data_IF_752603705546
#
_entry.id   IF_752603705546
#
_cell.length_a   1.000
_cell.length_b   1.000
_cell.length_c   1.000
_cell.angle_alpha   90.00
_cell.angle_beta   90.00
_cell.angle_gamma   90.00
#
_symmetry.space_group_name_H-M   'P 1'
#
loop_
_entity.id
_entity.type
_entity.pdbx_description
1 polymer ?
#
# COMPACT_ATOMS: atom_id res chain seq x y z
N UNK A 1 5.75 -16.10 -22.58
CA UNK A 1 4.84 -15.82 -22.42
C UNK A 1 4.58 -16.04 -20.46
N UNK A 2 5.10 -14.77 -19.64
CA UNK A 2 5.52 -14.76 -18.52
C UNK A 2 4.70 -14.66 -17.82
N UNK A 3 4.36 -14.81 -16.10
CA UNK A 3 3.49 -14.11 -15.00
C UNK A 3 4.77 -13.45 -14.54
N UNK A 4 4.07 -12.54 -13.96
CA UNK A 4 4.59 -11.40 -13.17
C UNK A 4 4.12 -11.33 -11.34
N UNK A 5 5.01 -11.69 -10.94
CA UNK A 5 4.40 -11.40 -8.89
C UNK A 5 5.44 -10.53 -8.56
N UNK A 6 4.87 -9.64 -7.86
CA UNK A 6 5.43 -8.79 -7.38
C UNK A 6 4.85 -8.43 -5.89
N UNK A 7 5.92 -8.57 -4.67
CA UNK A 7 5.40 -8.10 -3.18
C UNK A 7 6.04 -7.07 -2.73
N UNK A 8 5.51 -6.29 -2.01
CA UNK A 8 6.02 -5.41 -0.95
C UNK A 8 5.86 -6.22 0.34
N UNK A 9 7.11 -6.05 1.29
CA UNK A 9 6.78 -6.59 3.01
C UNK A 9 7.56 -5.73 3.78
N UNK A 10 7.35 -5.71 4.73
CA UNK A 10 8.40 -4.94 5.89
C UNK A 10 7.96 -6.16 6.85
N UNK A 11 8.63 -6.00 8.10
CA UNK A 11 9.05 -6.53 8.93
C UNK A 11 9.51 -5.27 10.15
N UNK A 12 8.71 -5.15 10.96
CA UNK A 12 9.17 -4.42 12.46
C UNK A 12 9.57 -4.99 13.16
N UNK A 13 11.14 -4.94 13.52
CA UNK A 13 12.12 -5.03 14.59
C UNK A 13 11.79 -4.10 15.96
N UNK A 14 11.12 -4.55 16.74
CA UNK A 14 10.95 -4.64 18.28
C UNK A 14 12.51 -4.71 18.48
N UNK A 15 13.68 -3.68 19.46
CA UNK A 15 14.55 -3.78 19.57
C UNK A 15 14.37 -4.26 21.06
N UNK A 16 14.21 -5.19 21.86
CA UNK A 16 14.31 -5.07 23.14
C UNK A 16 13.80 -6.59 23.93
N UNK A 17 13.13 -7.08 23.02
CA UNK A 17 12.78 -8.89 23.83
C UNK A 17 13.02 -9.90 23.30
N UNK A 18 13.14 -10.52 23.80
CA UNK A 18 13.89 -12.29 23.74
C UNK A 18 12.97 -13.31 22.85
N UNK A 19 11.66 -13.13 22.91
CA UNK A 19 10.92 -14.29 22.32
C UNK A 19 9.76 -13.19 21.67
N UNK A 20 9.80 -12.05 21.10
CA UNK A 20 9.05 -11.01 20.29
C UNK A 20 8.61 -12.02 19.01
N UNK A 21 7.33 -12.44 18.38
CA UNK A 21 7.14 -12.77 17.19
C UNK A 21 6.68 -11.34 16.42
N UNK A 22 7.51 -10.91 15.40
CA UNK A 22 7.59 -9.79 14.75
C UNK A 22 6.55 -9.68 13.78
N UNK A 23 5.60 -9.11 13.93
CA UNK A 23 4.40 -8.19 13.01
C UNK A 23 4.74 -8.68 11.28
N UNK A 24 5.15 -9.30 10.56
CA UNK A 24 5.02 -8.71 9.11
C UNK A 24 4.01 -8.72 8.61
N UNK A 25 4.02 -7.38 7.89
CA UNK A 25 2.79 -7.11 6.64
C UNK A 25 3.35 -7.17 5.54
N UNK A 26 2.23 -7.68 4.44
CA UNK A 26 2.96 -7.51 2.99
C UNK A 26 1.62 -7.73 1.93
N UNK A 27 2.09 -6.87 0.78
CA UNK A 27 1.16 -6.67 -0.09
C UNK A 27 1.60 -7.67 -1.40
N UNK A 28 0.97 -8.11 -2.12
CA UNK A 28 1.40 -9.27 -3.17
C UNK A 28 0.59 -8.86 -4.82
N UNK A 29 1.17 -8.48 -5.79
CA UNK A 29 0.53 -8.33 -6.71
C UNK A 29 0.62 -9.37 -7.59
N UNK A 30 -0.03 -9.97 -8.44
CA UNK A 30 -0.07 -10.92 -9.61
C UNK A 30 -0.48 -10.52 -10.80
N UNK A 31 0.13 -10.55 -11.97
CA UNK A 31 0.20 -9.97 -13.40
C UNK A 31 -0.05 -11.23 -14.07
N UNK A 32 -0.92 -11.87 -14.84
CA UNK A 32 -0.67 -12.58 -15.55
C UNK A 32 -1.80 -12.23 -17.34
N UNK A 33 -1.22 -12.06 -18.13
CA UNK A 33 -1.85 -11.66 -19.65
C UNK A 33 -2.59 -10.21 -19.36
N UNK A 34 -4.28 -10.15 -19.58
CA UNK A 34 -5.36 -9.10 -19.04
C UNK A 34 -5.42 -9.76 -17.38
N UNK A 35 -5.00 -10.52 -16.55
CA UNK A 35 -5.32 -10.33 -15.54
C UNK A 35 -4.49 -10.08 -14.34
N UNK A 36 -5.28 -9.08 -13.41
CA UNK A 36 -4.48 -9.19 -11.99
C UNK A 36 -5.18 -9.45 -11.16
N UNK A 37 -4.76 -9.96 -9.93
CA UNK A 37 -5.01 -10.28 -8.49
C UNK A 37 -4.24 -10.17 -7.53
N UNK A 38 -4.54 -9.25 -6.43
CA UNK A 38 -3.87 -8.94 -5.39
C UNK A 38 -4.44 -9.65 -3.67
N UNK A 39 -3.04 -9.75 -2.99
CA UNK A 39 -3.55 -10.22 -1.60
C UNK A 39 -2.68 -9.05 -1.10
N UNK A 40 -3.35 -9.19 0.42
CA UNK A 40 -2.80 -8.45 1.64
C UNK A 40 -2.73 -8.77 3.20
N UNK A 41 -1.85 -8.32 3.68
CA UNK A 41 -2.18 -8.24 5.47
C UNK A 41 -1.37 -7.46 5.91
N UNK A 42 -1.87 -6.62 6.97
CA UNK A 42 -1.62 -5.56 7.79
C UNK A 42 -2.13 -4.16 6.85
N UNK A 43 -1.27 -3.17 7.08
CA UNK A 43 -1.34 -2.00 6.54
C UNK A 43 -0.06 -1.46 5.05
N UNK A 44 0.44 -2.45 5.05
CA UNK A 44 0.85 -2.31 3.58
C UNK A 44 0.15 -2.45 2.15
N UNK A 45 -0.32 -1.48 1.41
CA UNK A 45 -1.09 -0.58 0.28
C UNK A 45 -0.72 -1.17 -0.88
N UNK A 46 -1.60 -1.52 -2.17
CA UNK A 46 -1.85 -1.31 -2.90
C UNK A 46 -2.73 -0.60 -3.58
N UNK A 47 -2.02 0.67 -4.28
CA UNK A 47 -3.22 1.01 -5.56
C UNK A 47 -3.22 0.55 -6.88
N UNK A 48 -4.49 0.76 -7.16
CA UNK A 48 -4.53 0.35 -8.56
C UNK A 48 -5.19 1.96 -9.44
N UNK A 49 -4.49 1.92 -10.22
CA UNK A 49 -5.12 3.05 -11.34
C UNK A 49 -5.25 3.11 -12.82
N UNK A 50 -6.71 3.05 -13.29
CA UNK A 50 -6.84 2.77 -14.79
C UNK A 50 -7.05 4.30 -15.83
N UNK A 51 -6.64 4.64 -16.68
CA UNK A 51 -6.19 5.93 -16.85
C UNK A 51 -5.78 7.15 -16.32
N UNK A 52 -4.72 6.75 -15.09
CA UNK A 52 -4.94 7.90 -14.44
C UNK A 52 -5.64 7.93 -13.16
N UNK A 53 -6.46 7.64 -13.13
CA UNK A 53 -8.05 7.73 -11.70
C UNK A 53 -7.59 6.37 -10.89
N UNK A 54 -7.49 6.54 -9.79
CA UNK A 54 -7.58 5.74 -8.76
C UNK A 54 -9.23 4.58 -9.00
N UNK A 55 -8.80 3.65 -9.67
CA UNK A 55 -9.60 2.83 -9.30
C UNK A 55 -10.12 1.56 -8.50
N UNK A 56 -9.32 0.96 -7.44
CA UNK A 56 -8.92 0.17 -6.21
C UNK A 56 -7.97 0.43 -5.71
N UNK A 57 -7.79 0.12 -4.48
CA UNK A 57 -7.14 0.32 -3.38
C UNK A 57 -7.35 -0.71 -2.26
N UNK A 58 -6.01 -1.52 -1.18
CA UNK A 58 -6.22 -2.37 -0.14
C UNK A 58 -6.75 -1.45 0.99
N UNK A 59 -7.70 -2.23 1.99
CA UNK A 59 -7.84 -1.46 3.17
C UNK A 59 -7.12 -1.83 4.42
N UNK A 60 -6.42 -1.18 4.99
CA UNK A 60 -5.46 -1.80 6.43
C UNK A 60 -6.03 -2.85 7.52
N UNK A 61 -5.54 -3.82 7.74
CA UNK A 61 -5.85 -4.54 8.74
C UNK A 61 -5.53 -3.69 9.80
N UNK A 62 -6.13 -2.26 10.18
CA UNK A 62 -6.02 -1.76 11.22
C UNK A 62 -6.79 -0.98 11.87
N UNK A 63 -6.53 -0.57 13.04
CA UNK A 63 -7.84 -0.01 14.30
C UNK A 63 -8.45 1.05 13.38
N UNK A 64 -7.39 1.77 12.82
CA UNK A 64 -7.68 3.18 12.04
C UNK A 64 -8.04 2.96 10.91
N UNK A 65 -8.30 1.80 10.61
CA UNK A 65 -9.29 1.16 9.34
C UNK A 65 -10.69 1.15 9.51
N UNK A 66 -10.37 0.33 10.97
CA UNK A 66 -11.84 0.19 11.58
C UNK A 66 -12.74 1.31 12.27
N UNK A 67 -12.17 2.29 13.06
CA UNK A 67 -12.93 3.48 13.26
C UNK A 67 -13.38 4.26 11.91
N UNK A 68 -12.71 3.97 10.57
CA UNK A 68 -13.46 4.97 9.72
C UNK A 68 -14.59 3.77 9.14
N UNK A 69 -14.66 2.71 9.34
CA UNK A 69 -16.23 2.14 9.04
C UNK A 69 -16.81 1.64 10.02
N UNK A 70 -16.42 2.67 11.15
CA UNK A 70 -17.61 2.95 12.73
C UNK A 70 -18.29 4.23 12.31
N UNK A 71 -17.49 5.46 11.65
CA UNK A 71 -17.71 6.41 11.25
C UNK A 71 -17.03 7.52 12.88
N UNK A 72 -16.10 6.63 13.00
CA UNK A 72 -15.36 7.68 14.30
C UNK A 72 -14.44 8.86 13.24
N UNK A 73 -13.57 8.34 12.48
CA UNK A 73 -12.66 8.85 11.65
C UNK A 73 -13.61 9.33 10.36
N UNK A 74 -13.91 10.41 10.14
CA UNK A 74 -14.17 10.90 8.61
C UNK A 74 -14.05 10.54 7.16
N UNK A 75 -12.05 10.68 7.78
CA UNK A 75 -11.60 10.39 6.33
C UNK A 75 -10.21 9.79 6.17
N UNK A 76 -9.60 9.06 5.48
CA UNK A 76 -7.95 8.76 5.49
C UNK A 76 -7.08 9.46 5.71
N UNK A 77 -7.11 10.54 5.41
CA UNK A 77 -6.68 11.80 5.89
C UNK A 77 -6.33 12.11 7.20
N UNK A 78 -6.95 11.30 8.31
CA UNK A 78 -7.04 11.26 9.65
C UNK A 78 -6.26 10.03 10.38
N UNK A 79 -6.14 9.22 9.61
CA UNK A 79 -5.15 7.97 10.06
C UNK A 79 -3.93 8.91 10.50
N UNK A 80 -3.23 9.13 9.93
CA UNK A 80 -1.89 9.73 10.51
C UNK A 80 -1.40 10.51 11.90
N UNK A 81 -2.69 10.85 12.12
CA UNK A 81 -3.02 11.62 13.42
C UNK A 81 -3.95 10.88 14.57
N UNK A 82 -4.12 9.77 14.17
CA UNK A 82 -4.80 8.80 14.69
C UNK A 82 -3.68 8.08 15.88
N UNK A 83 -4.31 8.08 16.90
CA UNK A 83 -3.30 7.39 18.18
C UNK A 83 -3.30 5.98 18.27
N UNK A 84 -4.45 5.54 17.31
CA UNK A 84 -4.17 3.38 17.65
C UNK A 84 -3.40 2.97 15.99
N UNK A 85 -3.23 4.01 15.10
CA UNK A 85 -2.71 4.16 13.67
C UNK A 85 -1.85 2.53 13.59
N UNK A 86 -0.85 2.29 14.62
CA UNK A 86 -0.24 1.44 14.22
C UNK A 86 -0.79 -0.34 14.84
N UNK A 87 -1.90 0.24 15.58
CA UNK A 87 -2.46 -0.75 16.22
C UNK A 87 -3.20 -1.94 15.11
N UNK A 88 -2.41 -3.27 14.57
CA UNK A 88 -2.60 -4.06 13.42
C UNK A 88 -3.46 -5.25 14.34
N UNK A 89 -4.33 -5.75 13.42
CA UNK A 89 -5.53 -6.95 13.83
C UNK A 89 -5.30 -8.03 12.80
N UNK A 90 -4.48 -8.06 11.77
CA UNK A 90 -4.05 -9.10 10.73
C UNK A 90 -2.43 -9.03 10.99
N UNK A 91 -1.73 -9.69 11.08
CA UNK A 91 -0.55 -10.07 10.60
C UNK A 91 0.42 -11.26 10.33
N UNK A 92 1.31 -11.45 9.42
CA UNK A 92 2.06 -12.81 9.09
C UNK A 92 2.91 -13.43 10.26
N UNK A 93 2.45 -14.54 11.06
CA UNK A 93 3.25 -15.53 11.81
C UNK A 93 1.74 -15.77 12.88
N UNK A 94 0.74 -15.18 12.79
CA UNK A 94 -0.24 -15.85 13.47
C UNK A 94 -1.09 -16.93 12.55
N UNK A 95 -1.09 -18.34 12.85
CA UNK A 95 -1.28 -19.66 11.97
C UNK A 95 -2.89 -19.30 12.29
N UNK A 96 -4.15 -18.77 12.57
CA UNK A 96 -4.99 -18.12 12.52
C UNK A 96 -5.62 -17.07 11.56
N UNK A 97 -4.60 -16.78 10.75
CA UNK A 97 -5.30 -15.29 10.53
C UNK A 97 -4.25 -15.27 9.07
N UNK A 98 -5.45 -14.97 8.25
CA UNK A 98 -5.24 -15.89 6.69
C UNK A 98 -5.14 -14.04 5.77
N UNK A 99 -4.11 -14.19 4.62
CA UNK A 99 -3.77 -12.81 4.13
C UNK A 99 -5.44 -12.94 3.51
N UNK A 100 -5.84 -11.33 2.89
CA UNK A 100 -6.97 -11.29 2.29
C UNK A 100 -6.91 -11.20 1.09
N UNK A 101 -7.56 -12.42 0.29
CA UNK A 101 -7.21 -12.07 -0.92
C UNK A 101 -8.51 -11.48 -1.65
N UNK A 102 -8.32 -10.70 -2.92
CA UNK A 102 -8.96 -9.93 -3.80
C UNK A 102 -9.21 -11.07 -4.85
N UNK A 103 -10.57 -10.23 -5.50
CA UNK A 103 -10.55 -11.52 -6.61
C UNK A 103 -10.06 -10.80 -8.00
N UNK A 104 -9.62 -11.73 -8.93
CA UNK A 104 -9.06 -11.68 -10.03
C UNK A 104 -9.88 -10.74 -10.89
N UNK A 105 -9.33 -9.27 -11.25
CA UNK A 105 -9.74 -8.42 -12.15
C UNK A 105 -9.15 -9.18 -14.06
N UNK A 106 -10.74 -8.35 -14.60
CA UNK A 106 -9.67 -8.46 -16.05
C UNK A 106 -9.54 -7.14 -16.12
N UNK A 107 -8.75 -6.98 -17.07
CA UNK A 107 -7.60 -5.39 -17.14
C UNK A 107 -8.30 -4.68 -18.45
N UNK A 108 -9.52 -3.89 -18.44
CA UNK A 108 -9.79 -3.49 -19.39
C UNK A 108 -8.77 -2.72 -20.02
N UNK A 109 -8.81 -2.09 -21.55
CA UNK A 109 -8.40 -1.32 -22.38
C UNK A 109 -8.01 0.08 -21.76
N UNK A 110 -7.03 0.42 -21.86
CA UNK A 110 -6.40 1.23 -21.72
C UNK A 110 -4.98 1.12 -20.59
N UNK A 111 -4.39 2.58 -19.75
CA UNK A 111 -2.86 2.94 -19.22
C UNK A 111 -3.77 2.23 -17.85
N UNK A 112 -2.53 1.03 -17.51
CA UNK A 112 -3.20 0.36 -15.59
C UNK A 112 -1.23 0.89 -15.02
N UNK A 113 -1.61 1.35 -13.67
CA UNK A 113 -0.53 1.40 -13.09
C UNK A 113 -0.77 1.04 -11.98
N UNK A 114 0.08 0.28 -11.10
CA UNK A 114 -0.16 -0.28 -9.78
C UNK A 114 1.05 0.16 -8.92
N UNK A 115 0.66 0.63 -7.65
CA UNK A 115 1.45 1.16 -6.46
C UNK A 115 1.02 0.10 -5.31
N UNK A 116 2.73 -0.74 -4.56
CA UNK A 116 2.37 -1.43 -3.57
C UNK A 116 3.57 -0.39 -3.11
N UNK A 117 2.79 -0.44 -1.96
CA UNK A 117 4.26 0.54 -0.57
C UNK A 117 3.92 0.11 0.92
N UNK A 118 4.92 0.30 1.35
CA UNK A 118 4.92 0.66 3.02
C UNK A 118 3.98 1.56 3.48
N UNK A 119 3.65 1.60 4.84
CA UNK A 119 2.99 2.55 5.83
C UNK A 119 3.79 4.02 5.63
N UNK A 120 5.15 3.80 5.79
CA UNK A 120 6.16 4.57 6.05
C UNK A 120 6.40 5.64 4.77
N UNK A 121 5.61 5.30 3.13
CA UNK A 121 5.51 5.98 2.51
C UNK A 121 4.03 6.92 2.26
N UNK A 122 3.25 5.96 2.51
CA UNK A 122 1.55 6.45 1.89
C UNK A 122 0.86 7.49 3.44
N UNK A 123 1.59 7.22 4.30
CA UNK A 123 0.91 7.90 5.75
C UNK A 123 1.45 9.45 5.60
N UNK A 124 2.31 9.77 4.80
CA UNK A 124 2.44 10.88 4.38
C UNK A 124 2.04 11.55 2.90
N UNK A 125 1.33 10.95 2.22
CA UNK A 125 0.56 11.21 1.15
C UNK A 125 -0.73 11.07 0.75
N UNK A 126 -1.49 12.21 0.41
CA UNK A 126 -2.88 11.89 -0.01
C UNK A 126 -2.84 11.28 -1.13
N UNK A 127 -3.84 10.47 -1.33
CA UNK A 127 -4.55 9.76 -2.61
C UNK A 127 -4.49 10.40 -3.87
N UNK A 128 -4.94 11.90 -3.41
CA UNK A 128 -5.04 13.25 -4.71
C UNK A 128 -3.28 13.33 -4.83
N UNK A 129 -2.61 13.26 -3.93
CA UNK A 129 -0.97 13.70 -4.64
C UNK A 129 -0.38 12.51 -5.15
N UNK A 130 -0.89 11.18 -4.56
CA UNK A 130 -0.04 9.85 -5.00
C UNK A 130 -1.24 9.92 -7.19
N UNK A 131 -2.48 10.54 -7.40
CA UNK A 131 -2.80 10.05 -8.73
C UNK A 131 -2.02 11.61 -9.24
N UNK A 132 -1.75 12.83 -8.30
CA UNK A 132 -1.01 14.37 -9.40
C UNK A 132 0.24 14.00 -9.89
N UNK A 133 1.14 13.01 -8.94
CA UNK A 133 2.32 12.45 -9.13
C UNK A 133 2.60 11.15 -10.53
N UNK A 134 1.32 10.84 -10.80
CA UNK A 134 1.47 9.45 -11.33
C UNK A 134 1.33 10.53 -13.24
N UNK A 135 0.18 11.20 -12.92
CA UNK A 135 -0.07 11.95 -14.49
C UNK A 135 1.45 13.49 -14.47
N UNK A 136 2.41 13.49 -13.25
CA UNK A 136 3.57 14.49 -14.03
C UNK A 136 4.38 13.26 -14.43
N UNK A 137 4.34 11.84 -14.09
CA UNK A 137 5.44 11.44 -14.44
C UNK A 137 5.40 10.41 -15.84
N UNK A 138 6.57 10.76 -16.21
CA UNK A 138 6.69 9.82 -17.74
C UNK A 138 7.14 8.16 -17.40
N UNK A 139 7.77 7.84 -16.46
CA UNK A 139 7.90 6.73 -16.18
C UNK A 139 7.54 5.82 -14.64
N UNK A 140 7.38 4.93 -14.28
CA UNK A 140 6.87 4.08 -13.12
C UNK A 140 8.26 4.73 -11.84
N UNK A 141 9.47 4.61 -12.53
CA UNK A 141 10.70 4.94 -11.69
C UNK A 141 10.28 6.64 -11.41
N UNK A 142 10.48 6.98 -12.70
CA UNK A 142 10.01 8.59 -12.19
C UNK A 142 8.76 9.06 -11.11
N UNK A 143 7.53 8.22 -11.53
CA UNK A 143 6.35 8.35 -10.33
C UNK A 143 6.96 7.68 -9.06
N UNK A 144 7.41 6.92 -8.82
CA UNK A 144 7.99 6.79 -7.61
C UNK A 144 9.10 7.90 -6.59
N UNK A 145 10.17 7.91 -7.95
CA UNK A 145 11.10 9.34 -7.12
C UNK A 145 10.11 10.42 -6.91
N UNK A 146 9.26 11.68 -7.55
CA UNK A 146 7.84 12.38 -7.07
C UNK A 146 7.23 12.36 -6.01
N UNK A 147 6.79 10.43 -5.54
CA UNK A 147 6.07 10.08 -4.50
C UNK A 147 7.25 10.69 -3.22
N UNK A 148 7.95 10.08 -3.47
CA UNK A 148 9.34 9.79 -2.57
C UNK A 148 10.11 11.13 -2.18
N UNK A 149 10.02 12.20 -3.00
CA UNK A 149 10.41 13.74 -3.05
C UNK A 149 9.05 14.08 -1.86
N UNK A 150 8.11 13.92 -2.57
CA UNK A 150 7.07 14.75 -1.68
C UNK A 150 6.95 14.08 -0.35
N UNK A 151 6.87 12.79 0.09
CA UNK A 151 7.27 12.24 1.37
C UNK A 151 8.19 12.79 2.19
N UNK A 152 9.70 13.24 1.74
CA UNK A 152 10.73 13.72 2.24
C UNK A 152 10.12 15.15 2.72
N UNK A 153 9.79 15.65 1.87
CA UNK A 153 9.07 17.36 1.84
C UNK A 153 8.20 17.39 3.72
N UNK A 154 7.69 16.43 3.84
CA UNK A 154 6.41 16.01 4.92
C UNK A 154 7.78 15.95 6.10
N UNK A 155 7.86 16.67 7.32
CA UNK A 155 8.30 16.78 8.26
C UNK A 155 7.71 15.71 9.28
N UNK A 156 8.15 14.49 9.70
CA UNK A 156 8.02 13.74 10.55
C UNK A 156 8.87 13.10 11.91
N UNK A 157 8.68 14.03 13.09
CA UNK A 157 9.76 13.28 13.99
C UNK A 157 9.50 11.88 14.27
N UNK A 158 9.02 10.76 13.55
CA UNK A 158 9.42 9.55 13.38
C UNK A 158 9.77 9.11 11.73
N UNK A 159 11.40 8.84 11.56
CA UNK A 159 11.69 7.96 10.27
C UNK A 159 11.32 7.10 10.51
N UNK A 160 9.98 6.16 9.83
CA UNK A 160 9.91 5.25 9.53
C UNK A 160 10.37 4.85 7.61
N UNK A 161 10.98 3.60 7.35
CA UNK A 161 11.79 2.98 6.56
C UNK A 161 10.35 2.93 5.77
N UNK A 162 10.37 3.18 4.11
CA UNK A 162 10.04 3.65 3.42
C UNK A 162 10.06 2.69 2.09
N UNK A 163 9.19 1.67 1.60
CA UNK A 163 9.34 1.03 0.51
C UNK A 163 8.26 1.23 -0.77
N UNK A 164 8.48 1.45 -2.33
CA UNK A 164 7.39 1.48 -2.85
C UNK A 164 7.87 0.91 -4.06
N UNK A 165 7.24 -0.37 -4.82
CA UNK A 165 7.10 -0.72 -6.33
C UNK A 165 6.22 -0.16 -7.37
N UNK A 166 6.37 0.15 -8.24
CA UNK A 166 5.75 0.66 -9.35
C UNK A 166 5.59 -0.05 -9.99
N UNK A 167 4.22 -0.63 -10.89
CA UNK A 167 3.92 -0.98 -12.46
C UNK A 167 3.38 -0.43 -13.07
N UNK A 168 3.71 -0.32 -14.38
CA UNK A 168 2.86 0.82 -15.29
C UNK A 168 3.17 -0.17 -16.64
N UNK A 169 1.55 -0.60 -16.68
CA UNK A 169 1.29 -1.44 -18.07
C UNK A 169 0.35 0.16 -19.10
N UNK A 170 1.11 0.37 -20.23
CA UNK A 170 0.94 1.28 -21.25
C UNK A 170 0.19 0.47 -22.28
N UNK A 171 -0.99 1.09 -22.73
CA UNK A 171 -1.53 0.15 -23.93
C UNK A 171 -0.70 1.12 -25.41
#
# INVERSE_FOLDING_TARGET
>A
EGSLVVAASEAVKHENEKDVEFPIHGVALYLYKNQAAWAHIGDSRLYHFHNGVLADYTEDHSLAQLSIKMGELHSRSEIPSFEGRSKLFRVIGDDEIKPQLHAPITLSPGDHAFLLCSDGLWERLLEDEIMLDLHKAATAEEWVYLLRCRAMMRKSTDVDNNTAIAIWIKE
#
